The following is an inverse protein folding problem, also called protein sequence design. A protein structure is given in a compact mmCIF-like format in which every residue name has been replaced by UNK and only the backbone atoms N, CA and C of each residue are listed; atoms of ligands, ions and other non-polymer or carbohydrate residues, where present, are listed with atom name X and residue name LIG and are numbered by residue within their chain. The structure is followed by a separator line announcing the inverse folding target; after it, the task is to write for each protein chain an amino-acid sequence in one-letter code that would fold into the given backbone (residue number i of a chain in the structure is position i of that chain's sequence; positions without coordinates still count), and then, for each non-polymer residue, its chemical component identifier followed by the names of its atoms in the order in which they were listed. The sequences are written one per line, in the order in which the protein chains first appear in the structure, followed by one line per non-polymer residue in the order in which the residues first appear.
data_IF_390867206281
#
_entry.id   IF_390867206281
#
_cell.length_a   1.000
_cell.length_b   1.000
_cell.length_c   1.000
_cell.angle_alpha   90.00
_cell.angle_beta   90.00
_cell.angle_gamma   90.00
#
_symmetry.space_group_name_H-M   'P 1'
#
loop_
_entity.id
_entity.type
_entity.pdbx_description
1 polymer ?
#
# COMPACT_ATOMS: atom_id res chain seq x y z
N UNK A 1 -8.41 45.40 -6.44
CA UNK A 1 -8.80 44.85 -7.63
C UNK A 1 -9.88 44.29 -7.71
N UNK A 2 -10.35 44.79 -8.47
CA UNK A 2 -12.28 44.32 -8.78
C UNK A 2 -12.58 43.23 -9.57
N UNK A 3 -13.19 42.34 -8.93
CA UNK A 3 -13.05 41.01 -9.96
C UNK A 3 -14.54 41.24 -9.85
N UNK A 4 -15.07 40.91 -11.26
CA UNK A 4 -16.39 41.07 -11.80
C UNK A 4 -17.17 39.32 -11.32
N UNK A 5 -18.56 39.67 -11.41
CA UNK A 5 -18.94 38.32 -11.05
C UNK A 5 -18.85 36.94 -11.62
N UNK A 6 -18.65 37.08 -12.67
CA UNK A 6 -17.93 36.10 -13.57
C UNK A 6 -16.77 35.70 -13.01
N UNK A 7 -15.67 36.16 -12.85
CA UNK A 7 -14.82 35.99 -12.31
C UNK A 7 -14.78 35.29 -11.29
N UNK A 8 -15.92 36.41 -10.33
CA UNK A 8 -15.44 35.64 -8.50
C UNK A 8 -16.67 33.95 -9.03
N UNK A 9 -17.50 34.34 -9.59
CA UNK A 9 -18.14 32.74 -10.11
C UNK A 9 -17.13 31.78 -10.33
N UNK A 10 -16.01 32.10 -11.11
CA UNK A 10 -15.40 31.00 -11.61
C UNK A 10 -14.67 30.38 -10.54
N UNK A 11 -13.85 31.95 -9.80
CA UNK A 11 -12.85 31.52 -8.53
C UNK A 11 -13.47 30.66 -7.63
N UNK A 12 -15.04 30.81 -7.13
CA UNK A 12 -15.43 29.79 -5.80
C UNK A 12 -15.62 28.69 -6.63
N UNK A 13 -16.13 28.39 -8.10
CA UNK A 13 -15.88 26.81 -8.55
C UNK A 13 -14.67 26.09 -8.96
N UNK A 14 -13.64 27.01 -8.80
CA UNK A 14 -12.13 26.53 -8.59
C UNK A 14 -11.63 25.77 -7.24
N UNK A 15 -12.22 26.61 -6.36
CA UNK A 15 -12.27 26.44 -5.03
C UNK A 15 -13.20 25.26 -4.61
N UNK A 16 -14.37 25.36 -4.79
CA UNK A 16 -14.74 23.93 -4.36
C UNK A 16 -14.70 22.95 -5.31
N UNK A 17 -13.82 22.74 -6.61
CA UNK A 17 -13.13 21.49 -6.84
C UNK A 17 -12.10 21.55 -5.97
N UNK A 18 -10.96 21.79 -5.87
CA UNK A 18 -9.97 21.50 -4.73
C UNK A 18 -10.21 21.42 -3.50
N UNK A 19 -11.27 21.73 -2.84
CA UNK A 19 -12.05 21.29 -1.46
C UNK A 19 -12.70 19.80 -1.63
N UNK A 20 -13.17 19.39 -2.89
CA UNK A 20 -13.78 18.56 -2.95
C UNK A 20 -12.97 17.52 -3.39
N UNK A 21 -11.83 17.80 -3.75
CA UNK A 21 -10.55 16.66 -3.76
C UNK A 21 -10.04 16.56 -2.50
N UNK A 22 -9.23 17.12 -2.62
CA UNK A 22 -8.82 17.30 -0.89
C UNK A 22 -9.65 16.45 0.17
N UNK A 23 -11.29 16.78 0.13
CA UNK A 23 -11.37 15.57 0.41
C UNK A 23 -12.13 14.40 0.39
N UNK A 24 -11.82 14.23 -0.96
CA UNK A 24 -12.13 12.88 -1.31
C UNK A 24 -10.55 11.94 -0.93
N UNK A 25 -9.51 12.60 -1.27
CA UNK A 25 -8.29 12.16 -0.59
C UNK A 25 -8.16 11.81 0.74
N UNK A 26 -8.39 12.88 1.29
CA UNK A 26 -8.77 12.54 3.37
C UNK A 26 -9.62 11.44 3.55
N UNK A 27 -10.55 11.17 3.08
CA UNK A 27 -11.70 10.01 2.88
C UNK A 27 -10.95 8.74 2.96
N UNK A 28 -10.41 8.86 1.83
CA UNK A 28 -9.62 7.61 1.67
C UNK A 28 -8.49 7.30 2.48
N UNK A 29 -7.81 7.90 2.60
CA UNK A 29 -6.74 8.08 4.22
C UNK A 29 -7.66 7.84 5.12
N UNK A 30 -8.33 8.29 5.46
CA UNK A 30 -8.96 8.37 6.96
C UNK A 30 -9.91 6.47 6.58
N UNK A 31 -9.84 6.44 6.03
CA UNK A 31 -10.83 4.40 5.76
C UNK A 31 -9.61 3.30 5.75
N UNK A 32 -8.32 3.89 5.79
CA UNK A 32 -7.02 3.05 5.35
C UNK A 32 -6.50 2.00 6.78
N UNK A 33 -7.03 2.60 7.82
CA UNK A 33 -6.49 1.94 9.29
C UNK A 33 -6.66 0.27 8.71
N UNK A 34 -7.64 -0.24 8.34
CA UNK A 34 -7.48 -1.56 7.81
C UNK A 34 -6.90 -2.32 6.56
N UNK A 35 -6.96 -1.28 5.65
CA UNK A 35 -6.23 -1.53 4.63
C UNK A 35 -5.07 -1.26 4.25
N UNK A 36 -4.19 -0.73 5.31
CA UNK A 36 -3.02 -0.80 5.10
C UNK A 36 -2.55 -2.49 5.48
N UNK A 37 -2.65 -3.27 6.49
CA UNK A 37 -2.21 -4.28 6.21
C UNK A 37 -2.53 -5.19 5.00
N UNK A 38 -3.33 -5.08 4.19
CA UNK A 38 -3.42 -5.69 3.13
C UNK A 38 -2.49 -5.08 1.79
N UNK A 39 -2.13 -3.99 2.22
CA UNK A 39 -1.18 -2.86 1.07
C UNK A 39 0.43 -3.92 1.14
N UNK A 40 0.90 -3.95 2.69
CA UNK A 40 2.01 -4.58 2.82
C UNK A 40 2.00 -6.16 2.21
N UNK A 41 0.63 -6.79 2.70
CA UNK A 41 0.46 -8.07 2.42
C UNK A 41 0.26 -8.04 0.99
N UNK A 42 -0.04 -7.66 0.15
CA UNK A 42 -0.05 -7.78 -1.46
C UNK A 42 1.67 -6.63 -1.89
N UNK A 43 2.15 -5.95 -1.21
CA UNK A 43 3.48 -5.50 -1.85
C UNK A 43 4.55 -6.61 -1.44
N UNK A 44 4.45 -7.82 -0.43
CA UNK A 44 5.23 -8.73 -0.27
C UNK A 44 5.02 -9.82 -1.38
N UNK A 45 3.33 -10.02 -1.74
CA UNK A 45 3.47 -11.32 -2.46
C UNK A 45 3.38 -10.61 -3.76
N UNK A 46 3.25 -9.77 -4.15
CA UNK A 46 3.86 -8.61 -5.66
C UNK A 46 5.38 -9.40 -5.69
N UNK A 47 6.11 -8.73 -5.17
CA UNK A 47 7.10 -9.36 -5.02
C UNK A 47 7.63 -10.21 -5.45
N UNK A 48 7.19 -11.42 -4.39
CA UNK A 48 7.63 -12.83 -4.69
C UNK A 48 6.92 -13.68 -5.70
N UNK A 49 5.85 -12.79 -6.28
CA UNK A 49 5.40 -13.37 -7.63
C UNK A 49 6.26 -12.94 -8.65
N UNK A 50 6.86 -11.61 -8.84
CA UNK A 50 8.00 -11.14 -9.16
C UNK A 50 9.24 -11.84 -9.42
N UNK A 51 9.77 -12.51 -7.95
CA UNK A 51 10.51 -13.43 -8.07
C UNK A 51 10.61 -14.67 -8.74
N UNK A 52 9.21 -15.19 -8.72
CA UNK A 52 8.99 -16.46 -9.48
C UNK A 52 8.57 -16.03 -10.81
N UNK A 53 8.36 -15.00 -11.20
CA UNK A 53 8.54 -14.73 -12.84
C UNK A 53 9.86 -14.72 -13.48
N UNK A 54 10.82 -14.12 -12.40
CA UNK A 54 12.27 -13.85 -13.20
C UNK A 54 13.24 -15.21 -13.02
N UNK A 55 12.90 -15.60 -12.01
CA UNK A 55 13.52 -16.77 -11.54
C UNK A 55 13.18 -17.97 -11.36
N UNK A 56 11.71 -18.12 -11.51
CA UNK A 56 11.26 -19.55 -11.66
C UNK A 56 11.03 -20.25 -10.44
N UNK A 57 11.22 -19.74 -9.25
CA UNK A 57 11.27 -20.20 -8.18
C UNK A 57 10.51 -18.67 -7.02
N UNK A 58 9.82 -19.40 -6.13
CA UNK A 58 9.72 -18.16 -4.86
C UNK A 58 11.03 -18.17 -4.02
N UNK A 59 11.34 -17.17 -3.45
CA UNK A 59 12.16 -16.76 -2.64
C UNK A 59 12.01 -17.42 -1.06
N UNK A 60 12.97 -17.84 -0.58
CA UNK A 60 13.46 -18.53 0.78
C UNK A 60 12.50 -17.45 1.81
N UNK A 61 13.41 -16.67 1.44
CA UNK A 61 12.60 -15.37 2.80
C UNK A 61 12.40 -14.06 1.94
N UNK A 62 12.32 -13.23 3.58
CA UNK A 62 11.79 -11.47 3.23
C UNK A 62 13.01 -11.40 2.78
N UNK A 63 14.31 -11.41 3.54
CA UNK A 63 15.19 -10.62 3.02
C UNK A 63 15.86 -10.73 2.11
N UNK A 64 15.79 -12.27 1.21
CA UNK A 64 15.64 -11.98 0.02
C UNK A 64 14.92 -10.74 -1.09
N UNK A 65 14.21 -10.91 -0.75
CA UNK A 65 12.89 -10.33 -1.50
C UNK A 65 13.15 -8.54 -1.12
N UNK A 66 13.94 -7.87 0.04
CA UNK A 66 14.70 -6.43 0.19
C UNK A 66 15.44 -6.43 -0.72
N UNK A 67 16.58 -7.48 -0.37
CA UNK A 67 18.01 -6.85 -1.48
C UNK A 67 17.97 -6.94 -3.11
N UNK A 68 16.95 -7.76 -3.37
CA UNK A 68 16.58 -8.02 -5.17
C UNK A 68 15.36 -7.41 -5.57
N UNK A 69 14.02 -7.16 -5.33
CA UNK A 69 13.28 -6.93 -5.38
C UNK A 69 12.76 -5.40 -4.50
N UNK A 70 13.62 -4.95 -3.71
CA UNK A 70 13.24 -3.58 -3.38
C UNK A 70 11.91 -3.47 -2.57
N UNK A 71 11.84 -4.29 -1.78
CA UNK A 71 10.48 -4.71 -1.06
C UNK A 71 10.50 -3.60 0.07
N UNK A 72 9.60 -2.80 0.45
CA UNK A 72 9.62 -1.77 1.26
C UNK A 72 8.52 -1.39 2.41
N UNK A 73 8.54 -1.99 3.44
CA UNK A 73 7.25 -1.72 4.15
C UNK A 73 7.74 -1.04 5.42
N UNK A 74 6.63 -0.56 6.70
CA UNK A 74 7.24 0.16 7.70
C UNK A 74 7.33 -1.34 8.51
N UNK A 75 8.41 -1.34 9.23
CA UNK A 75 9.06 -2.47 9.71
C UNK A 75 8.79 -2.43 11.43
N UNK A 76 8.67 -1.07 11.57
CA UNK A 76 8.25 -0.58 13.34
C UNK A 76 6.77 -1.03 13.87
N UNK A 77 5.99 -0.65 12.55
CA UNK A 77 4.07 -0.76 12.37
C UNK A 77 3.82 -1.91 12.22
N UNK A 78 4.66 -2.79 11.34
CA UNK A 78 3.85 -3.99 10.67
C UNK A 78 4.90 -5.43 10.77
N UNK A 79 4.54 -6.47 10.96
CA UNK A 79 5.31 -7.59 11.48
C UNK A 79 4.79 -8.52 10.06
N UNK A 80 5.73 -9.20 9.16
CA UNK A 80 5.26 -9.95 8.08
C UNK A 80 5.94 -11.00 8.78
N UNK A 81 4.96 -11.91 8.41
CA UNK A 81 5.06 -13.22 8.27
C UNK A 81 5.23 -14.46 7.41
N UNK A 82 6.62 -14.87 6.93
CA UNK A 82 6.85 -14.92 5.57
C UNK A 82 7.16 -16.71 5.88
N UNK A 83 6.59 -17.69 5.08
CA UNK A 83 6.53 -18.96 5.27
C UNK A 83 6.74 -19.52 4.07
N UNK A 84 7.72 -19.89 3.80
CA UNK A 84 7.98 -21.04 2.18
C UNK A 84 7.47 -22.17 2.62
N UNK A 85 6.75 -22.82 1.24
CA UNK A 85 6.06 -23.85 1.67
C UNK A 85 6.48 -24.74 0.24
N UNK A 86 7.38 -24.47 -0.60
CA UNK A 86 8.35 -24.95 -1.85
C UNK A 86 8.34 -23.88 -2.70
N UNK A 87 9.20 -24.28 -3.83
CA UNK A 87 9.92 -23.36 -4.61
C UNK A 87 8.83 -22.93 -5.64
N UNK A 88 7.91 -24.06 -5.62
CA UNK A 88 7.21 -23.79 -7.43
C UNK A 88 5.50 -23.62 -6.08
N UNK A 89 5.46 -23.14 -4.98
CA UNK A 89 4.03 -23.02 -4.44
C UNK A 89 4.56 -21.76 -3.80
N UNK A 90 3.29 -20.52 -4.02
CA UNK A 90 2.62 -19.19 -3.61
C UNK A 90 3.30 -19.79 -1.58
N UNK A 91 4.44 -19.01 -1.20
CA UNK A 91 4.52 -18.83 0.76
C UNK A 91 3.63 -18.15 0.73
N UNK A 92 3.23 -18.63 1.93
CA UNK A 92 2.64 -18.03 3.23
C UNK A 92 2.52 -17.24 3.97
N UNK A 93 1.79 -16.15 3.17
CA UNK A 93 2.49 -14.79 4.10
C UNK A 93 1.00 -13.72 4.82
N UNK A 94 1.36 -13.58 5.92
CA UNK A 94 0.96 -12.65 6.99
C UNK A 94 1.44 -11.84 7.24
N UNK A 95 0.22 -10.59 7.71
CA UNK A 95 0.96 -9.28 8.22
C UNK A 95 0.32 -9.19 9.63
N UNK A 96 1.15 -8.34 10.51
CA UNK A 96 0.45 -8.40 11.51
C UNK A 96 0.91 -6.69 12.03
N UNK A 97 -0.06 -6.03 12.57
CA UNK A 97 0.27 -4.75 13.58
C UNK A 97 1.04 -4.93 14.54
N UNK A 98 2.26 -4.24 14.68
CA UNK A 98 2.94 -4.47 16.24
C UNK A 98 1.86 -4.08 17.74
N UNK A 99 1.01 -4.97 18.06
CA UNK A 99 0.67 -4.70 19.44
C UNK A 99 -1.48 -4.47 19.03
N UNK A 100 -1.67 -4.99 17.60
CA UNK A 100 -2.66 -4.84 17.26
C UNK A 100 -3.37 -5.97 16.35
N UNK A 101 -3.81 -5.89 15.35
CA UNK A 101 -4.90 -6.32 14.75
C UNK A 101 -4.00 -7.36 13.49
N UNK A 102 -4.30 -8.72 13.39
CA UNK A 102 -3.77 -9.87 12.68
C UNK A 102 -4.43 -9.77 11.02
N UNK A 103 -3.76 -9.50 9.98
CA UNK A 103 -4.37 -9.72 8.73
C UNK A 103 -5.40 -11.41 8.66
N UNK A 104 -6.23 -11.12 8.39
CA UNK A 104 -7.08 -12.67 8.23
C UNK A 104 -6.95 -13.57 6.69
#
# INVERSE_FOLDING_TARGET
MKINRKDAASILIFIALIICFVLLITGITAKNNGRELQVVRDAVKNAALTCYAVEGVYPENLDYLREHYQLSYNEEKYHVFYEPLASNLMPSIKVAEWGGKMDK
#
